data_IF_747911726333
#
_entry.id   IF_747911726333
#
_cell.length_a   1.000
_cell.length_b   1.000
_cell.length_c   1.000
_cell.angle_alpha   90.00
_cell.angle_beta   90.00
_cell.angle_gamma   90.00
#
_symmetry.space_group_name_H-M   'P 1'
#
loop_
_entity.id
_entity.type
_entity.pdbx_description
1 polymer ?
#
# COMPACT_ATOMS: atom_id res chain seq x y z
N UNK A 1 -32.67 48.41 -56.42
CA UNK A 1 -33.53 47.18 -56.04
C UNK A 1 -32.14 46.17 -55.53
N UNK A 2 -32.99 45.52 -54.09
CA UNK A 2 -32.22 44.29 -53.74
C UNK A 2 -32.45 43.26 -54.61
N UNK A 3 -31.30 42.20 -54.30
CA UNK A 3 -31.75 40.72 -54.04
C UNK A 3 -30.11 39.78 -53.63
N UNK A 4 -30.19 39.98 -52.75
CA UNK A 4 -29.13 39.00 -52.43
C UNK A 4 -29.00 37.45 -52.84
N UNK A 5 -28.01 36.93 -53.21
CA UNK A 5 -28.56 35.35 -54.00
C UNK A 5 -27.11 34.66 -53.17
N UNK A 6 -27.53 34.06 -53.10
CA UNK A 6 -27.07 32.11 -52.62
C UNK A 6 -25.38 32.28 -51.87
N UNK A 7 -26.05 32.11 -50.47
CA UNK A 7 -25.37 30.96 -49.49
C UNK A 7 -25.10 29.78 -50.06
N UNK A 8 -23.79 29.06 -50.24
CA UNK A 8 -23.77 27.70 -50.76
C UNK A 8 -22.30 27.68 -50.41
N UNK A 9 -21.72 27.22 -49.33
CA UNK A 9 -20.72 26.57 -49.38
C UNK A 9 -20.00 26.60 -47.73
N UNK A 10 -19.61 25.23 -47.42
CA UNK A 10 -18.86 25.16 -45.63
C UNK A 10 -19.62 24.55 -44.26
N UNK A 11 -20.91 24.04 -44.69
CA UNK A 11 -21.36 23.73 -43.47
C UNK A 11 -20.59 22.37 -43.18
N UNK A 12 -19.71 22.15 -42.77
CA UNK A 12 -18.66 20.62 -42.69
C UNK A 12 -17.53 20.86 -41.58
N UNK A 13 -17.71 21.07 -40.73
CA UNK A 13 -17.09 20.83 -39.07
C UNK A 13 -17.78 20.89 -38.09
N UNK A 14 -18.49 20.32 -37.25
CA UNK A 14 -18.94 20.95 -35.93
C UNK A 14 -19.39 19.80 -35.32
N UNK A 15 -19.28 18.29 -35.59
CA UNK A 15 -20.25 17.67 -35.07
C UNK A 15 -19.28 16.16 -34.57
N UNK A 16 -17.93 16.41 -33.88
CA UNK A 16 -17.29 15.13 -33.75
C UNK A 16 -16.54 15.81 -32.19
N UNK A 17 -17.52 16.31 -31.68
CA UNK A 17 -16.71 16.46 -29.83
C UNK A 17 -17.76 15.82 -29.08
N UNK A 18 -17.56 14.47 -29.52
CA UNK A 18 -17.96 13.26 -28.51
C UNK A 18 -16.87 13.45 -27.80
N UNK A 19 -17.51 13.78 -26.21
CA UNK A 19 -16.82 13.21 -24.83
C UNK A 19 -16.33 11.98 -24.67
N UNK A 20 -14.80 12.59 -25.23
CA UNK A 20 -14.05 11.46 -24.07
C UNK A 20 -13.78 12.32 -23.04
N UNK A 21 -14.67 11.70 -21.67
CA UNK A 21 -14.71 12.19 -20.76
C UNK A 21 -13.46 10.79 -19.80
N UNK A 22 -12.86 11.33 -19.47
CA UNK A 22 -11.74 10.32 -18.69
C UNK A 22 -12.42 9.40 -17.72
N UNK A 23 -12.62 8.23 -17.90
CA UNK A 23 -13.57 7.15 -16.68
C UNK A 23 -13.03 7.71 -15.41
N UNK A 24 -12.80 8.32 -14.39
CA UNK A 24 -12.09 8.18 -12.79
C UNK A 24 -11.94 6.47 -12.85
N UNK A 25 -10.62 6.12 -12.81
CA UNK A 25 -10.78 4.79 -12.56
C UNK A 25 -10.47 4.93 -11.36
N UNK A 26 -11.81 4.33 -10.60
CA UNK A 26 -11.80 4.03 -8.77
C UNK A 26 -10.72 3.08 -8.44
N UNK A 27 -9.49 3.02 -8.51
CA UNK A 27 -8.65 2.17 -7.94
C UNK A 27 -9.63 2.10 -6.55
N UNK A 28 -10.14 0.74 -6.30
CA UNK A 28 -10.85 0.01 -4.97
C UNK A 28 -9.24 0.04 -4.16
N UNK A 29 -9.50 0.89 -3.04
CA UNK A 29 -8.84 1.20 -1.75
C UNK A 29 -8.26 -0.39 -0.81
N UNK A 30 -9.22 -1.09 -1.19
CA UNK A 30 -9.45 -2.21 0.28
C UNK A 30 -10.27 -1.41 1.33
N UNK A 31 -10.80 -2.21 2.33
CA UNK A 31 -11.45 -1.73 3.27
C UNK A 31 -10.28 -1.87 4.80
N UNK A 32 -10.05 -0.77 5.24
CA UNK A 32 -8.83 -0.88 6.68
C UNK A 32 -9.49 -1.71 7.59
N UNK A 33 -10.73 -1.55 7.51
CA UNK A 33 -11.63 -3.06 8.78
C UNK A 33 -11.52 -4.29 8.48
N UNK A 34 -11.09 -4.39 7.33
CA UNK A 34 -10.06 -6.03 7.21
C UNK A 34 -9.47 -6.62 7.92
N UNK A 35 -9.35 -7.33 8.76
CA UNK A 35 -8.19 -8.22 9.58
C UNK A 35 -8.14 -9.28 8.74
N UNK A 36 -6.81 -9.37 8.57
CA UNK A 36 -5.86 -10.52 7.82
C UNK A 36 -6.47 -12.24 8.98
N UNK A 37 -6.22 -13.03 8.74
CA UNK A 37 -6.64 -14.41 9.05
C UNK A 37 -6.07 -14.65 10.02
N UNK A 38 -4.86 -14.30 10.40
CA UNK A 38 -3.92 -14.07 11.47
C UNK A 38 -4.19 -13.11 12.37
N UNK A 39 -5.28 -12.08 12.35
CA UNK A 39 -5.27 -11.29 13.49
C UNK A 39 -6.08 -11.34 14.70
N UNK A 40 -5.62 -12.01 15.67
CA UNK A 40 -6.55 -11.39 17.16
C UNK A 40 -6.21 -10.39 18.01
N UNK A 41 -7.28 -9.97 18.56
CA UNK A 41 -6.76 -8.46 19.83
C UNK A 41 -5.80 -9.59 20.54
N UNK A 42 -5.84 -10.08 21.33
CA UNK A 42 -4.57 -10.29 22.02
C UNK A 42 -3.38 -10.36 21.69
N UNK A 43 -3.13 -11.21 20.19
CA UNK A 43 -1.91 -11.06 19.68
C UNK A 43 -1.78 -9.61 19.47
N UNK A 44 -2.25 -8.66 19.23
CA UNK A 44 -2.06 -7.24 18.19
C UNK A 44 -1.83 -6.71 19.89
N UNK A 45 -2.25 -6.75 20.89
CA UNK A 45 -1.65 -6.08 21.67
C UNK A 45 -0.38 -6.32 22.40
N UNK A 46 -0.24 -8.00 22.70
CA UNK A 46 1.02 -9.08 22.89
C UNK A 46 2.01 -8.03 21.85
N UNK A 47 1.74 -8.18 20.77
CA UNK A 47 3.17 -7.45 19.83
C UNK A 47 3.31 -6.57 19.96
N UNK A 48 2.07 -5.26 20.01
CA UNK A 48 3.09 -3.79 20.81
C UNK A 48 3.70 -3.97 21.70
N UNK A 49 2.95 -4.21 22.76
CA UNK A 49 3.97 -4.35 23.97
C UNK A 49 5.47 -4.83 24.41
N UNK A 50 5.62 -5.69 22.91
CA UNK A 50 7.13 -6.26 22.58
C UNK A 50 7.52 -5.61 21.65
N UNK A 51 7.11 -4.77 21.15
CA UNK A 51 7.99 -3.77 20.22
C UNK A 51 7.98 -2.38 21.75
N UNK A 52 7.20 -1.84 22.54
CA UNK A 52 7.16 -1.01 23.60
C UNK A 52 8.04 -1.09 24.15
N UNK A 53 8.54 -1.98 25.11
CA UNK A 53 9.26 -2.82 26.02
C UNK A 53 10.68 -3.40 25.58
N UNK A 54 10.54 -3.28 23.90
CA UNK A 54 11.99 -3.90 22.89
C UNK A 54 12.30 -5.49 23.18
N UNK A 55 10.87 -6.03 23.77
CA UNK A 55 11.21 -7.96 24.28
C UNK A 55 11.13 -8.70 22.66
N UNK A 56 12.60 -8.95 22.21
CA UNK A 56 12.51 -10.12 21.06
C UNK A 56 11.88 -11.12 21.19
N UNK A 57 11.98 -11.46 22.84
CA UNK A 57 11.64 -13.23 22.65
C UNK A 57 10.17 -13.45 22.69
N UNK A 58 9.55 -12.08 23.46
CA UNK A 58 7.98 -12.33 23.37
C UNK A 58 7.76 -11.96 21.82
N UNK A 59 8.10 -11.03 20.49
CA UNK A 59 8.27 -10.46 19.75
C UNK A 59 8.13 -12.01 19.03
N UNK A 60 9.61 -12.50 19.00
CA UNK A 60 9.41 -13.79 18.18
C UNK A 60 8.63 -15.27 18.73
N UNK A 61 7.97 -15.01 19.72
CA UNK A 61 7.34 -16.54 19.61
C UNK A 61 6.36 -16.02 18.96
N UNK A 62 5.48 -14.52 18.73
CA UNK A 62 4.27 -14.38 18.49
C UNK A 62 4.31 -14.22 17.09
N UNK A 63 5.72 -14.14 16.70
CA UNK A 63 5.92 -14.43 14.78
C UNK A 63 6.05 -16.08 14.64
N UNK A 64 6.15 -16.54 15.35
CA UNK A 64 6.30 -18.56 15.14
C UNK A 64 6.81 -18.56 13.84
N UNK A 65 8.10 -17.97 13.53
CA UNK A 65 9.25 -18.43 12.37
C UNK A 65 8.22 -18.14 10.53
N UNK A 66 7.38 -17.08 11.40
CA UNK A 66 6.37 -16.43 9.87
C UNK A 66 7.12 -15.65 9.03
N UNK A 67 7.81 -15.83 8.12
CA UNK A 67 7.75 -14.67 7.01
C UNK A 67 9.67 -14.20 7.63
N UNK A 68 9.98 -13.52 6.28
CA UNK A 68 11.11 -12.99 5.89
C UNK A 68 11.73 -12.31 7.41
N UNK A 69 10.85 -11.61 7.70
CA UNK A 69 11.48 -11.02 8.82
C UNK A 69 11.66 -11.38 10.47
N UNK A 70 11.17 -12.78 10.26
CA UNK A 70 11.63 -13.69 11.61
C UNK A 70 12.88 -13.93 11.29
N UNK A 71 13.71 -14.29 9.89
CA UNK A 71 15.36 -14.72 9.67
C UNK A 71 16.47 -13.64 9.57
N UNK A 72 15.58 -12.51 10.00
CA UNK A 72 16.60 -11.45 9.56
C UNK A 72 16.93 -10.70 11.07
N UNK A 73 15.51 -10.64 11.76
CA UNK A 73 15.35 -9.68 13.16
C UNK A 73 16.16 -10.82 14.04
N UNK A 74 17.31 -10.38 14.68
CA UNK A 74 17.52 -11.27 16.15
C UNK A 74 17.52 -10.06 17.40
N UNK A 75 18.31 -10.60 18.19
CA UNK A 75 18.01 -9.89 19.80
C UNK A 75 19.25 -8.23 19.44
N UNK A 76 20.11 -8.23 18.51
CA UNK A 76 20.82 -7.50 18.55
C UNK A 76 20.60 -6.47 17.76
N UNK A 77 20.04 -6.54 16.61
CA UNK A 77 18.91 -5.76 15.59
C UNK A 77 17.41 -5.14 16.09
N UNK A 78 16.83 -5.71 16.82
CA UNK A 78 15.65 -5.78 17.40
C UNK A 78 15.22 -4.58 18.06
N UNK A 79 15.99 -3.68 18.58
CA UNK A 79 15.71 -2.60 19.10
C UNK A 79 15.54 -1.32 17.84
N UNK A 80 16.65 -1.63 16.76
CA UNK A 80 16.05 -0.64 15.49
C UNK A 80 14.97 -0.86 15.03
N UNK A 81 14.51 -2.38 15.12
CA UNK A 81 13.47 -2.92 14.21
C UNK A 81 12.21 -2.15 14.86
N UNK A 82 12.01 -1.86 16.16
CA UNK A 82 11.32 -1.74 17.53
C UNK A 82 11.23 0.25 17.08
N UNK A 83 12.05 0.67 16.74
CA UNK A 83 12.24 2.16 16.09
C UNK A 83 11.82 2.09 14.88
N UNK A 84 11.92 1.41 13.91
CA UNK A 84 11.29 1.45 12.94
C UNK A 84 9.69 1.52 12.85
N UNK A 85 9.09 0.48 13.69
CA UNK A 85 8.20 0.02 14.03
C UNK A 85 7.58 1.36 14.70
N UNK A 86 7.94 2.47 15.65
CA UNK A 86 7.48 3.40 16.67
C UNK A 86 7.35 4.65 15.32
N UNK A 87 8.53 4.89 14.36
CA UNK A 87 8.40 6.05 13.37
C UNK A 87 7.26 5.88 12.38
N UNK A 88 7.15 4.40 12.57
CA UNK A 88 5.63 4.15 11.09
C UNK A 88 4.43 4.46 11.96
N UNK A 89 4.55 3.95 13.17
CA UNK A 89 2.95 4.51 14.19
C UNK A 89 3.07 6.34 13.64
N UNK A 90 3.83 6.68 13.77
CA UNK A 90 3.75 8.40 13.90
C UNK A 90 3.98 8.67 12.43
N UNK A 91 3.57 8.42 11.88
CA UNK A 91 3.36 8.65 9.81
C UNK A 91 5.06 8.69 9.19
N UNK A 92 6.10 8.82 9.75
CA UNK A 92 7.21 8.72 9.13
C UNK A 92 7.62 7.70 8.50
N UNK A 93 6.92 7.19 7.69
CA UNK A 93 7.33 6.00 6.60
C UNK A 93 8.39 5.64 6.12
N UNK A 94 8.68 7.03 5.68
CA UNK A 94 10.27 6.85 4.93
C UNK A 94 11.43 6.52 5.59
N UNK A 95 11.57 7.36 7.09
CA UNK A 95 12.16 7.12 8.01
C UNK A 95 12.40 5.82 8.42
N UNK A 96 11.17 5.19 8.93
CA UNK A 96 10.96 3.96 8.84
C UNK A 96 11.12 2.72 8.13
N UNK A 97 11.20 2.94 6.70
CA UNK A 97 11.27 2.35 5.47
C UNK A 97 13.21 2.34 5.24
N UNK A 98 13.79 3.75 5.54
CA UNK A 98 15.05 2.95 5.87
C UNK A 98 15.56 2.42 6.75
N UNK A 99 15.27 2.76 8.08
CA UNK A 99 16.09 1.62 8.99
C UNK A 99 15.67 0.08 8.97
N UNK A 100 14.23 -0.26 8.37
CA UNK A 100 13.83 -1.43 7.61
C UNK A 100 14.75 -2.15 6.26
N UNK A 101 15.40 -1.17 5.37
CA UNK A 101 16.31 -1.30 4.28
C UNK A 101 17.61 -1.84 4.95
N UNK A 102 18.10 -0.96 5.79
CA UNK A 102 19.30 -1.48 6.30
C UNK A 102 19.33 -2.38 6.86
N UNK A 103 17.94 -3.14 7.68
CA UNK A 103 17.92 -3.89 8.23
C UNK A 103 18.08 -5.62 7.39
N UNK A 104 17.95 -5.05 5.94
CA UNK A 104 17.65 -5.91 4.70
C UNK A 104 16.25 -6.02 4.73
N UNK A 105 15.42 -5.60 5.36
CA UNK A 105 14.15 -5.56 5.32
C UNK A 105 13.46 -4.73 4.32
N UNK A 106 12.81 -5.35 2.88
CA UNK A 106 12.32 -3.70 2.07
C UNK A 106 12.83 -3.76 0.83
N UNK A 107 13.73 -4.73 0.32
CA UNK A 107 14.28 -4.72 -0.94
C UNK A 107 13.13 -5.35 -1.91
N UNK A 108 11.55 -4.88 -2.13
CA UNK A 108 10.79 -5.07 -3.06
C UNK A 108 10.51 -6.12 -3.97
N UNK A 109 10.81 -7.38 -3.50
CA UNK A 109 11.45 -8.52 -3.93
C UNK A 109 10.57 -9.69 -2.74
N UNK A 110 10.11 -8.97 -1.92
CA UNK A 110 9.06 -9.49 -1.03
C UNK A 110 7.92 -9.71 -2.23
N UNK A 111 7.70 -10.77 -2.41
CA UNK A 111 6.37 -10.77 -3.81
C UNK A 111 4.94 -11.17 -2.86
N UNK A 112 4.85 -9.45 -2.34
CA UNK A 112 3.60 -8.68 -2.54
C UNK A 112 3.40 -8.93 -4.09
N UNK A 113 3.36 -9.87 -4.86
CA UNK A 113 2.01 -10.20 -5.68
C UNK A 113 0.85 -9.98 -4.77
N UNK A 114 0.27 -9.05 -4.44
CA UNK A 114 -1.10 -8.73 -4.61
C UNK A 114 -1.69 -9.87 -5.76
N UNK A 115 -1.71 -11.25 -4.76
CA UNK A 115 -2.51 -12.13 -5.52
C UNK A 115 -3.83 -11.76 -5.56
N UNK A 116 -4.39 -11.07 -5.77
CA UNK A 116 -5.29 -10.21 -5.63
C UNK A 116 -6.01 -9.54 -7.02
N UNK A 117 -4.98 -9.58 -7.55
CA UNK A 117 -5.55 -9.78 -8.92
C UNK A 117 -6.49 -10.92 -9.57
N UNK A 118 -8.22 -10.38 -9.05
CA UNK A 118 -9.01 -11.24 -10.08
C UNK A 118 -8.31 -11.80 -10.99
N UNK A 119 -8.17 -13.16 -11.46
CA UNK A 119 -8.29 -14.06 -12.88
C UNK A 119 -8.95 -15.14 -11.98
N UNK A 120 -10.22 -15.20 -12.15
CA UNK A 120 -11.24 -16.19 -12.64
C UNK A 120 -12.03 -15.69 -13.32
N UNK A 121 -11.84 -16.45 -14.59
CA UNK A 121 -13.11 -16.45 -15.69
C UNK A 121 -14.01 -16.29 -15.73
#
# INVERSE_FOLDING_TARGET
MTKQSMLLGLASLALIGAMVAPKAILAYKGDPNVKGPNYTVDRHEAMQKAFETRDYNTWKGLMSGQGRVSLVINVENFSKFAEAHELAEQGKIAEANAIRSELGLGNGSGSGRGTGCGMNR
#
